data_IF_709640641996
#
_entry.id   IF_709640641996
#
_cell.length_a   1.000
_cell.length_b   1.000
_cell.length_c   1.000
_cell.angle_alpha   90.00
_cell.angle_beta   90.00
_cell.angle_gamma   90.00
#
_symmetry.space_group_name_H-M   'P 1'
#
loop_
_entity.id
_entity.type
_entity.pdbx_description
1 polymer ?
#
# COMPACT_ATOMS: atom_id res chain seq x y z
N UNK A 1 19.52 6.53 -15.89
CA UNK A 1 20.43 5.58 -14.75
C UNK A 1 19.51 5.72 -13.17
N UNK A 2 18.90 7.16 -12.68
CA UNK A 2 18.35 7.26 -11.50
C UNK A 2 17.10 6.87 -11.71
N UNK A 3 16.32 6.20 -12.19
CA UNK A 3 15.00 6.23 -12.59
C UNK A 3 15.36 4.77 -12.28
N UNK A 4 16.09 4.10 -13.19
CA UNK A 4 16.40 2.43 -13.13
C UNK A 4 16.76 2.07 -11.62
N UNK A 5 17.38 2.99 -11.16
CA UNK A 5 17.63 2.68 -9.60
C UNK A 5 16.40 2.70 -8.77
N UNK A 6 15.56 3.98 -8.86
CA UNK A 6 14.69 3.80 -7.93
C UNK A 6 13.59 2.80 -8.06
N UNK A 7 13.38 2.49 -9.20
CA UNK A 7 12.79 1.27 -9.83
C UNK A 7 13.37 -0.21 -8.93
N UNK A 8 14.26 0.10 -9.47
CA UNK A 8 15.64 -1.48 -8.81
C UNK A 8 15.42 -1.76 -7.30
N UNK A 9 14.75 -0.40 -6.50
CA UNK A 9 14.60 -0.28 -5.23
C UNK A 9 13.00 -1.42 -4.87
N UNK A 10 12.69 -0.38 -5.46
CA UNK A 10 10.96 -0.73 -5.42
C UNK A 10 10.59 -2.35 -6.01
N UNK A 11 11.44 -2.90 -7.01
CA UNK A 11 11.30 -4.15 -7.27
C UNK A 11 11.68 -5.04 -6.27
N UNK A 12 12.87 -4.67 -5.97
CA UNK A 12 13.32 -5.81 -5.12
C UNK A 12 12.81 -5.35 -3.68
N UNK A 13 12.12 -4.47 -3.22
CA UNK A 13 11.00 -4.88 -1.96
C UNK A 13 9.42 -5.60 -2.53
N UNK A 14 9.58 -5.66 -3.42
CA UNK A 14 8.12 -6.28 -3.92
C UNK A 14 8.55 -7.77 -4.14
N UNK A 15 9.76 -8.23 -4.21
CA UNK A 15 9.81 -9.66 -4.82
C UNK A 15 10.14 -10.00 -3.06
N UNK A 16 10.70 -9.11 -2.05
CA UNK A 16 10.80 -9.39 -0.78
C UNK A 16 9.38 -9.66 -0.30
N UNK A 17 8.82 -9.06 -0.54
CA UNK A 17 7.19 -8.82 0.19
C UNK A 17 6.64 -10.58 -0.66
N UNK A 18 6.86 -10.53 -1.73
CA UNK A 18 6.36 -12.03 -2.78
C UNK A 18 7.24 -13.16 -1.60
N UNK A 19 8.65 -13.02 -1.27
CA UNK A 19 8.88 -13.98 -0.69
C UNK A 19 8.55 -14.31 0.47
N UNK A 20 8.13 -13.49 1.38
CA UNK A 20 7.69 -13.65 2.83
C UNK A 20 6.12 -14.18 2.65
N UNK A 21 5.77 -13.48 1.60
CA UNK A 21 4.01 -14.39 1.34
C UNK A 21 4.37 -15.87 1.23
N UNK A 22 5.41 -16.24 0.54
CA UNK A 22 5.36 -17.51 0.10
C UNK A 22 5.99 -18.36 1.69
N UNK A 23 6.84 -17.65 2.68
CA UNK A 23 7.22 -18.24 3.45
C UNK A 23 5.69 -18.41 4.71
N UNK A 24 5.25 -16.90 5.22
CA UNK A 24 4.29 -17.05 5.90
C UNK A 24 3.10 -17.12 5.59
N UNK A 25 2.02 -18.46 5.89
CA UNK A 25 0.62 -18.54 5.16
C UNK A 25 -0.19 -18.45 5.79
N UNK A 26 -0.18 -16.58 5.82
CA UNK A 26 -1.15 -15.92 5.81
C UNK A 26 -1.62 -15.45 4.71
N UNK A 27 -3.57 -15.04 4.99
CA UNK A 27 -3.97 -14.90 3.66
C UNK A 27 -4.18 -13.05 3.32
N UNK A 28 -2.62 -12.99 3.61
CA UNK A 28 -2.81 -11.17 3.21
C UNK A 28 -1.80 -11.42 1.83
N UNK A 29 -2.10 -10.11 0.77
CA UNK A 29 -1.73 -9.94 0.00
C UNK A 29 0.27 -9.81 -0.52
N UNK A 30 0.53 -10.04 -1.30
CA UNK A 30 1.96 -9.91 -1.23
C UNK A 30 2.62 -8.66 -1.21
N UNK A 31 1.91 -7.35 -1.86
CA UNK A 31 1.51 -6.23 -2.00
C UNK A 31 1.65 -5.42 -0.25
N UNK A 32 1.30 -6.20 0.60
CA UNK A 32 1.48 -5.55 1.84
C UNK A 32 2.48 -5.86 2.55
N UNK A 33 3.21 -7.29 2.22
CA UNK A 33 4.39 -7.19 2.76
C UNK A 33 5.19 -6.19 2.21
N UNK A 34 5.38 -5.91 1.00
CA UNK A 34 6.16 -5.31 0.25
C UNK A 34 6.25 -3.83 1.21
N UNK A 35 4.68 -3.10 1.05
CA UNK A 35 4.54 -1.97 1.51
C UNK A 35 5.28 -1.64 2.92
N UNK A 36 5.07 -2.92 3.90
CA UNK A 36 5.80 -3.04 5.19
C UNK A 36 6.91 -3.15 5.29
N UNK A 37 7.57 -3.51 4.40
CA UNK A 37 8.88 -4.01 4.26
C UNK A 37 9.62 -2.48 4.05
N UNK A 38 8.88 -1.52 2.60
CA UNK A 38 9.22 -0.34 2.25
C UNK A 38 9.26 0.83 3.45
N UNK A 39 8.41 0.84 3.97
CA UNK A 39 7.64 1.70 5.11
C UNK A 39 8.94 1.62 6.08
N UNK A 40 9.48 0.60 6.62
CA UNK A 40 10.47 0.06 7.43
C UNK A 40 11.62 0.35 7.33
N UNK A 41 12.31 0.02 6.02
CA UNK A 41 13.55 0.35 5.99
C UNK A 41 13.19 1.93 5.52
N UNK A 42 12.22 2.74 4.95
CA UNK A 42 12.14 4.60 5.42
C UNK A 42 12.06 5.16 6.17
N UNK A 43 11.63 4.62 7.23
CA UNK A 43 11.83 4.93 8.76
C UNK A 43 12.59 4.39 9.30
N UNK A 44 13.45 3.58 9.11
CA UNK A 44 14.88 3.06 9.82
C UNK A 44 16.24 3.83 8.81
N UNK A 45 15.91 4.50 8.10
CA UNK A 45 16.80 5.72 7.29
C UNK A 45 18.15 4.41 6.79
N UNK A 46 17.24 2.98 6.68
CA UNK A 46 18.24 2.11 5.53
C UNK A 46 18.56 2.95 4.11
N UNK A 47 16.90 3.10 3.26
CA UNK A 47 16.56 3.65 2.72
C UNK A 47 16.51 5.46 2.50
N UNK A 48 17.26 5.81 1.97
CA UNK A 48 16.41 7.48 1.68
C UNK A 48 15.21 7.40 0.92
N UNK A 49 14.18 8.63 1.42
CA UNK A 49 12.99 8.50 0.55
C UNK A 49 13.28 9.27 -1.05
N UNK A 50 14.41 9.96 -0.88
CA UNK A 50 15.37 10.28 -2.50
C UNK A 50 15.85 9.48 -3.23
N UNK A 51 15.52 8.06 -3.04
CA UNK A 51 15.99 7.30 -3.48
C UNK A 51 14.59 6.27 -4.87
N UNK A 52 13.73 6.84 -3.88
CA UNK A 52 12.58 6.41 -4.98
C UNK A 52 11.45 6.70 -4.80
N UNK A 53 11.44 8.37 -4.60
CA UNK A 53 10.69 9.28 -4.54
C UNK A 53 10.10 9.47 -5.65
N UNK A 54 10.99 9.76 -6.77
CA UNK A 54 10.81 10.41 -8.42
C UNK A 54 9.82 9.40 -8.79
N UNK A 55 10.20 7.93 -9.08
CA UNK A 55 9.17 6.91 -9.20
C UNK A 55 8.17 6.54 -8.77
N UNK A 56 8.18 6.34 -7.51
CA UNK A 56 7.18 6.69 -6.69
C UNK A 56 5.81 7.74 -7.20
N UNK A 57 6.32 9.01 -7.22
CA UNK A 57 5.69 9.88 -7.91
C UNK A 57 4.71 9.26 -9.25
N UNK A 58 5.71 8.89 -10.43
CA UNK A 58 5.47 8.36 -11.30
C UNK A 58 4.33 7.40 -11.70
N UNK A 59 4.83 6.65 -10.50
CA UNK A 59 3.83 5.32 -10.06
C UNK A 59 2.21 5.55 -9.77
N UNK A 60 2.53 6.66 -8.94
CA UNK A 60 0.98 7.54 -7.78
C UNK A 60 0.27 7.96 -9.56
N UNK A 61 1.09 8.87 -10.53
CA UNK A 61 0.33 9.18 -11.41
C UNK A 61 -0.32 8.31 -12.32
N UNK A 62 0.02 7.44 -12.45
CA UNK A 62 -0.17 6.24 -13.34
C UNK A 62 -1.08 5.51 -12.81
N UNK A 63 -1.19 5.21 -11.21
CA UNK A 63 -2.45 4.59 -10.84
C UNK A 63 -3.73 4.44 -11.30
N UNK A 64 -4.35 5.44 -11.78
CA UNK A 64 -5.87 5.20 -12.76
C UNK A 64 -5.34 4.18 -14.29
N UNK A 65 -4.42 4.38 -14.63
CA UNK A 65 -4.19 3.66 -15.56
C UNK A 65 -4.30 2.00 -15.42
N UNK A 66 -3.67 2.02 -14.09
CA UNK A 66 -3.22 0.63 -13.57
C UNK A 66 -4.78 -0.06 -12.95
N UNK A 67 -5.37 0.71 -12.88
CA UNK A 67 -7.00 0.20 -12.17
C UNK A 67 -7.97 -0.03 -13.25
N UNK A 68 -7.28 -0.04 -14.56
CA UNK A 68 -8.66 -0.44 -15.38
C UNK A 68 -8.33 -1.69 -15.67
N UNK A 69 -7.16 -3.01 -15.58
CA UNK A 69 -7.40 -4.52 -15.40
C UNK A 69 -8.34 -4.78 -14.43
N UNK A 70 -7.80 -4.11 -13.06
CA UNK A 70 -9.04 -4.87 -11.71
C UNK A 70 -10.18 -4.35 -11.91
N UNK A 71 -10.59 -3.26 -12.96
CA UNK A 71 -12.03 -2.86 -12.77
C UNK A 71 -12.84 -3.62 -14.07
N UNK A 72 -11.86 -3.93 -14.99
CA UNK A 72 -12.74 -5.24 -16.02
C UNK A 72 -12.61 -6.06 -15.46
N UNK A 73 -11.92 -6.64 -14.37
CA UNK A 73 -12.14 -7.98 -13.87
C UNK A 73 -13.34 -7.83 -13.05
N UNK A 74 -13.59 -6.58 -12.40
CA UNK A 74 -15.45 -6.89 -12.14
C UNK A 74 -16.16 -6.85 -12.71
N UNK A 75 -16.40 -6.34 -14.02
CA UNK A 75 -17.26 -6.53 -15.06
C UNK A 75 -17.62 -8.30 -14.95
N UNK A 76 -16.60 -9.14 -15.48
CA UNK A 76 -16.64 -10.71 -15.45
C UNK A 76 -17.52 -11.15 -14.31
N UNK A 77 -17.38 -10.84 -13.18
CA UNK A 77 -17.98 -11.46 -12.16
C UNK A 77 -19.31 -10.68 -11.67
N UNK A 78 -19.46 -9.86 -12.46
CA UNK A 78 -21.13 -8.89 -12.18
C UNK A 78 -22.08 -10.12 -11.65
N UNK A 79 -22.04 -11.30 -12.45
CA UNK A 79 -23.08 -12.17 -11.88
C UNK A 79 -23.09 -12.46 -10.24
N UNK A 80 -22.01 -12.53 -9.85
CA UNK A 80 -21.82 -12.83 -8.31
C UNK A 80 -21.69 -11.66 -7.42
N UNK A 81 -21.55 -10.37 -8.08
CA UNK A 81 -21.74 -8.96 -7.78
C UNK A 81 -22.98 -8.47 -7.55
N UNK A 82 -23.66 -9.02 -8.74
CA UNK A 82 -25.04 -8.26 -8.52
C UNK A 82 -26.29 -8.53 -7.37
N UNK A 83 -25.96 -10.12 -7.26
CA UNK A 83 -26.98 -10.56 -6.45
C UNK A 83 -26.84 -10.02 -4.40
N UNK A 84 -25.16 -9.75 -4.67
CA UNK A 84 -24.38 -9.30 -3.35
C UNK A 84 -24.22 -7.78 -3.35
N UNK A 85 -24.71 -6.74 -4.02
CA UNK A 85 -24.69 -5.82 -4.27
C UNK A 85 -24.68 -4.45 -3.01
N UNK A 86 -25.62 -5.64 -2.10
CA UNK A 86 -26.15 -4.70 -1.15
C UNK A 86 -24.95 -5.33 -0.05
N UNK A 87 -24.71 -6.55 0.62
CA UNK A 87 -23.70 -7.15 0.85
C UNK A 87 -22.24 -6.45 0.71
N UNK A 88 -21.85 -6.16 -0.60
CA UNK A 88 -20.71 -5.82 -0.33
C UNK A 88 -20.56 -3.95 -0.02
N UNK A 89 -21.47 -3.41 -0.67
CA UNK A 89 -21.31 -2.21 -0.33
C UNK A 89 -21.61 -1.54 0.97
N UNK A 90 -21.88 -2.42 1.99
CA UNK A 90 -21.86 -2.20 3.56
C UNK A 90 -20.52 -2.74 4.10
N UNK A 91 -19.63 -4.10 3.37
CA UNK A 91 -18.67 -4.07 3.78
C UNK A 91 -17.67 -3.18 2.76
N UNK A 92 -17.98 -2.81 2.16
CA UNK A 92 -16.97 -1.13 2.01
C UNK A 92 -17.15 -0.27 2.31
N UNK A 93 -18.20 -0.28 2.54
CA UNK A 93 -18.56 1.50 3.74
C UNK A 93 -18.10 1.04 4.90
N UNK A 94 -17.52 -0.10 5.75
CA UNK A 94 -17.22 -0.44 7.12
C UNK A 94 -15.64 -0.50 7.05
N UNK A 95 -15.52 -1.07 5.76
CA UNK A 95 -13.68 -1.16 5.75
C UNK A 95 -13.41 0.67 5.61
N UNK A 96 -13.85 1.26 4.70
CA UNK A 96 -13.45 2.63 4.57
C UNK A 96 -13.32 3.17 5.37
N UNK A 97 -14.22 3.17 6.50
CA UNK A 97 -14.67 3.49 8.32
C UNK A 97 -13.57 3.33 8.96
N UNK A 98 -13.16 1.94 9.06
CA UNK A 98 -11.89 1.24 9.85
C UNK A 98 -10.93 1.98 9.27
N UNK A 99 -10.45 2.14 8.24
CA UNK A 99 -9.00 2.05 7.27
C UNK A 99 -8.98 3.50 7.39
N UNK A 100 -10.02 4.70 7.54
CA UNK A 100 -9.54 6.54 7.64
C UNK A 100 -9.95 6.24 9.12
N UNK A 101 -10.07 5.53 10.37
CA UNK A 101 -10.54 5.76 11.81
C UNK A 101 -8.40 5.45 12.52
N UNK A 102 -8.14 3.70 11.24
CA UNK A 102 -6.95 3.07 11.82
C UNK A 102 -5.63 4.38 11.27
N UNK A 103 -6.01 4.92 9.86
CA UNK A 103 -4.98 5.79 9.41
C UNK A 103 -4.90 6.96 9.82
N UNK A 104 -5.65 7.91 10.43
CA UNK A 104 -5.55 8.92 11.41
C UNK A 104 -5.42 8.98 12.53
N UNK A 105 -5.22 7.77 13.31
CA UNK A 105 -5.15 7.04 14.67
C UNK A 105 -3.74 6.93 14.77
N UNK A 106 -3.06 6.26 13.40
CA UNK A 106 -1.24 6.02 13.75
C UNK A 106 -0.84 7.51 12.89
N UNK A 107 -1.97 8.18 11.77
CA UNK A 107 -0.85 9.58 11.82
C UNK A 107 -1.18 10.47 13.07
N UNK A 108 -2.15 10.62 14.09
CA UNK A 108 -1.89 10.96 14.88
C UNK A 108 -0.70 10.88 15.97
N UNK A 109 -0.66 9.39 16.02
CA UNK A 109 0.04 9.10 16.92
C UNK A 109 1.72 9.55 16.74
N UNK A 110 2.02 9.16 15.31
CA UNK A 110 3.44 9.48 14.97
C UNK A 110 3.50 11.12 14.76
N UNK A 111 2.97 12.14 14.33
CA UNK A 111 2.97 13.19 14.86
C UNK A 111 3.02 13.89 15.96
N UNK A 112 2.77 13.38 16.97
CA UNK A 112 2.26 13.22 18.52
C UNK A 112 4.06 13.16 18.89
N UNK A 113 3.92 11.85 18.88
CA UNK A 113 5.78 11.76 18.88
C UNK A 113 6.68 12.42 18.47
N UNK A 114 6.82 12.87 17.44
CA UNK A 114 7.56 13.81 16.81
C UNK A 114 7.30 15.50 17.08
N UNK A 115 6.37 15.89 18.13
CA UNK A 115 6.35 16.87 18.99
C UNK A 115 6.64 16.67 19.90
N UNK A 116 6.75 15.57 20.87
CA UNK A 116 7.69 14.87 21.82
C UNK A 116 9.06 15.33 21.66
N UNK A 117 9.57 14.86 20.98
CA UNK A 117 10.99 14.69 20.09
C UNK A 117 11.14 16.36 20.04
N UNK A 118 10.86 17.43 19.34
CA UNK A 118 10.71 18.63 19.09
C UNK A 118 11.19 19.61 20.10
N UNK A 119 9.77 19.28 21.20
CA UNK A 119 9.86 20.16 22.55
C UNK A 119 10.74 19.05 23.80
N UNK A 120 11.36 17.76 23.32
CA UNK A 120 12.19 17.18 24.79
C UNK A 120 13.80 17.49 24.39
#
# INVERSE_FOLDING_TARGET
MKYITQMLYILLFSLLGEFLQRVIPLPIPAAIYGLVLLLLALCTGILKEEKVAEVSGFLISAMPILFVAPVAKLLQYWGIIGPNVVAICVVMAVSSVVVFAVAGLITKLCLRNKKEDENG
#
